data_IF_005544764720
#
_entry.id   IF_005544764720
#
_cell.length_a   1.000
_cell.length_b   1.000
_cell.length_c   1.000
_cell.angle_alpha   90.00
_cell.angle_beta   90.00
_cell.angle_gamma   90.00
#
_symmetry.space_group_name_H-M   'P 1'
#
loop_
_entity.id
_entity.type
_entity.pdbx_description
1 polymer ?
#
# COMPACT_ATOMS: atom_id res chain seq x y z
N UNK A 1 -15.75 -8.05 -3.75
CA UNK A 1 -14.22 -8.50 -2.71
C UNK A 1 -15.48 -8.53 -1.37
N UNK A 2 -14.59 -9.81 -0.72
CA UNK A 2 -15.37 -9.73 0.76
C UNK A 2 -14.36 -9.75 2.05
N UNK A 3 -14.79 -8.85 2.91
CA UNK A 3 -13.58 -9.32 4.37
C UNK A 3 -13.57 -10.46 5.04
N UNK A 4 -12.43 -11.03 4.48
CA UNK A 4 -12.34 -12.30 5.61
C UNK A 4 -11.04 -12.56 6.58
N UNK A 5 -10.76 -13.45 6.98
CA UNK A 5 -9.59 -13.61 8.09
C UNK A 5 -8.94 -15.01 7.48
N UNK A 6 -7.51 -15.32 6.85
CA UNK A 6 -7.26 -16.46 6.87
C UNK A 6 -5.58 -16.59 7.51
N UNK A 7 -5.66 -17.44 8.23
CA UNK A 7 -4.11 -18.02 9.44
C UNK A 7 -3.96 -19.45 9.12
N UNK A 8 -2.74 -19.94 7.93
CA UNK A 8 -1.98 -20.93 8.35
C UNK A 8 -0.77 -21.04 9.30
N UNK A 9 -1.05 -21.48 10.54
CA UNK A 9 -0.24 -20.87 11.62
C UNK A 9 1.01 -22.39 11.47
N UNK A 10 2.04 -22.21 11.25
CA UNK A 10 3.24 -22.90 11.04
C UNK A 10 4.78 -22.25 11.56
N UNK A 11 4.58 -23.04 13.07
CA UNK A 11 5.68 -22.82 14.20
C UNK A 11 7.01 -22.93 13.46
N UNK A 12 6.90 -23.87 12.48
CA UNK A 12 8.54 -24.42 11.87
C UNK A 12 8.69 -23.62 11.21
N UNK A 13 7.99 -22.42 10.75
CA UNK A 13 8.75 -21.24 9.47
C UNK A 13 9.81 -20.22 10.80
N UNK A 14 10.32 -19.17 10.15
CA UNK A 14 11.39 -18.88 11.13
C UNK A 14 10.83 -17.20 11.03
N UNK A 15 9.80 -16.90 9.86
CA UNK A 15 9.12 -15.39 10.54
C UNK A 15 7.50 -15.46 9.83
N UNK A 16 6.92 -14.75 10.27
CA UNK A 16 5.35 -14.37 9.76
C UNK A 16 5.14 -13.67 8.64
N UNK A 17 4.73 -14.47 7.98
CA UNK A 17 4.38 -13.57 6.55
C UNK A 17 3.16 -13.77 6.54
N UNK A 18 2.21 -12.12 5.99
CA UNK A 18 1.23 -11.42 6.62
C UNK A 18 0.94 -10.40 5.58
N UNK A 19 -0.29 -10.91 4.78
CA UNK A 19 -0.89 -9.50 4.07
C UNK A 19 -2.49 -9.30 4.28
N UNK A 20 -2.10 -7.76 4.74
CA UNK A 20 -3.75 -6.81 4.51
C UNK A 20 -3.82 -6.22 3.65
N UNK A 21 -5.40 -6.24 2.95
CA UNK A 21 -6.05 -5.68 2.06
C UNK A 21 -7.20 -5.22 2.05
N UNK A 22 -7.46 -4.26 1.23
CA UNK A 22 -8.72 -3.36 1.55
C UNK A 22 -9.17 -3.76 0.00
N UNK A 23 -10.51 -3.59 -0.58
CA UNK A 23 -10.81 -3.52 -1.93
C UNK A 23 -10.40 -2.16 -2.41
N UNK A 24 -9.60 -2.51 -3.66
CA UNK A 24 -9.10 -1.29 -4.36
C UNK A 24 -10.02 -0.94 -6.04
N UNK A 25 -9.35 -0.22 -6.47
CA UNK A 25 -10.30 0.39 -7.74
C UNK A 25 -9.52 -0.51 -8.83
N UNK A 26 -10.47 -0.80 -9.66
CA UNK A 26 -10.67 -0.98 -11.09
C UNK A 26 -9.22 -0.36 -12.10
N UNK A 27 -9.25 -0.83 -13.22
CA UNK A 27 -8.14 -0.28 -14.18
C UNK A 27 -8.64 1.00 -14.65
N UNK A 28 -9.83 1.13 -15.05
CA UNK A 28 -10.62 2.40 -15.40
C UNK A 28 -10.98 3.38 -14.79
N UNK A 29 -10.87 3.15 -13.45
CA UNK A 29 -11.55 4.41 -12.00
C UNK A 29 -10.38 5.25 -12.32
N UNK A 30 -11.13 6.46 -12.07
CA UNK A 30 -10.10 7.62 -11.95
C UNK A 30 -9.81 7.86 -10.17
N UNK A 31 -9.83 6.62 -9.53
CA UNK A 31 -9.37 6.63 -7.72
C UNK A 31 -7.93 5.49 -8.05
N UNK A 32 -8.18 5.35 -8.90
CA UNK A 32 -6.83 4.72 -8.95
C UNK A 32 -5.47 5.56 -9.09
N UNK A 33 -5.45 6.45 -9.52
CA UNK A 33 -4.42 7.01 -9.99
C UNK A 33 -3.65 7.66 -8.16
N UNK A 34 -5.19 8.58 -7.53
CA UNK A 34 -5.16 8.61 -6.41
C UNK A 34 -4.45 7.35 -5.13
N UNK A 35 -4.63 6.29 -5.12
CA UNK A 35 -4.68 5.13 -5.01
C UNK A 35 -3.03 4.90 -4.99
N UNK A 36 -2.50 4.61 -6.17
CA UNK A 36 -0.94 4.91 -6.65
C UNK A 36 0.00 5.62 -5.83
N UNK A 37 -0.61 6.86 -5.71
CA UNK A 37 0.25 7.69 -4.86
C UNK A 37 -0.35 7.00 -3.59
N UNK A 38 -1.34 7.06 -3.14
CA UNK A 38 -1.40 6.54 -1.83
C UNK A 38 -0.72 5.14 -1.18
N UNK A 39 -0.29 4.47 -2.12
CA UNK A 39 0.59 2.86 -2.22
C UNK A 39 2.56 3.88 -2.35
N UNK A 40 2.65 4.79 -3.09
CA UNK A 40 4.00 5.48 -2.50
C UNK A 40 4.24 5.97 -1.77
N UNK A 41 3.24 6.88 -1.18
CA UNK A 41 3.78 7.58 0.46
C UNK A 41 3.80 6.71 1.55
N UNK A 42 3.42 5.06 1.74
CA UNK A 42 3.47 4.10 2.22
C UNK A 42 4.64 3.41 1.84
N UNK A 43 4.94 3.05 0.90
CA UNK A 43 6.35 2.77 -0.30
C UNK A 43 6.60 1.35 0.32
N UNK A 44 7.81 0.78 0.31
CA UNK A 44 8.43 -0.72 0.76
C UNK A 44 9.85 -0.26 1.57
N UNK A 45 9.94 -0.88 2.50
CA UNK A 45 11.16 -1.10 3.50
C UNK A 45 11.44 -2.35 3.55
N UNK A 46 13.05 -2.74 3.27
CA UNK A 46 13.32 -3.69 4.11
C UNK A 46 14.66 -3.45 4.68
N UNK A 47 15.22 -3.97 6.03
CA UNK A 47 16.46 -4.24 6.73
C UNK A 47 17.75 -4.05 6.02
N UNK A 48 17.85 -4.99 4.43
CA UNK A 48 18.84 -4.50 3.69
C UNK A 48 18.98 -2.83 3.28
N UNK A 49 17.87 -2.22 2.93
CA UNK A 49 18.20 -0.57 2.55
C UNK A 49 18.79 0.03 3.55
N UNK A 50 20.06 0.89 2.80
CA UNK A 50 20.57 1.63 3.68
C UNK A 50 20.36 3.11 3.98
N UNK A 51 18.72 3.69 3.93
CA UNK A 51 17.88 4.40 4.32
C UNK A 51 17.72 4.12 5.95
N UNK A 52 17.98 3.48 6.66
CA UNK A 52 17.96 3.07 7.86
C UNK A 52 16.52 4.26 8.49
N UNK A 53 16.93 5.18 9.73
CA UNK A 53 16.19 6.11 10.42
C UNK A 53 16.28 7.20 9.51
N UNK A 54 16.94 7.60 7.67
CA UNK A 54 16.27 8.97 7.51
C UNK A 54 15.54 8.46 6.09
N UNK A 55 14.08 7.43 6.44
CA UNK A 55 13.10 7.13 5.46
C UNK A 55 12.34 8.09 5.75
N UNK A 56 11.82 8.00 4.57
CA UNK A 56 10.72 9.80 4.64
C UNK A 56 9.35 8.88 4.84
N UNK A 57 9.04 7.77 4.74
CA UNK A 57 7.95 6.74 5.09
C UNK A 57 8.01 6.59 6.34
N UNK A 58 6.73 7.45 7.15
CA UNK A 58 7.05 7.59 8.82
C UNK A 58 6.88 6.32 9.13
N UNK A 59 6.01 5.00 8.13
CA UNK A 59 5.66 3.69 8.65
C UNK A 59 7.43 2.73 8.67
N UNK A 60 8.24 3.12 6.90
CA UNK A 60 10.01 2.57 7.27
C UNK A 60 10.35 3.43 8.19
N UNK A 61 10.20 4.70 9.34
CA UNK A 61 10.71 5.00 10.07
C UNK A 61 10.65 3.89 11.22
N UNK A 62 9.53 3.96 11.71
CA UNK A 62 9.06 3.10 13.09
C UNK A 62 9.55 1.96 12.87
N UNK A 63 9.12 1.18 11.87
CA UNK A 63 10.43 -0.41 11.29
C UNK A 63 11.64 -0.12 11.29
N UNK A 64 12.20 0.71 11.30
CA UNK A 64 14.12 0.88 11.29
C UNK A 64 13.81 1.15 13.11
N UNK A 65 13.35 1.99 13.88
CA UNK A 65 13.64 2.27 14.96
C UNK A 65 13.09 1.50 15.91
N UNK A 66 12.04 0.80 15.51
CA UNK A 66 11.79 -0.59 16.44
C UNK A 66 12.18 -1.32 16.49
N UNK A 67 12.62 -1.70 15.19
CA UNK A 67 12.73 -3.06 14.29
C UNK A 67 12.01 -4.18 14.36
N UNK A 68 10.74 -3.45 13.83
CA UNK A 68 8.92 -3.83 13.98
C UNK A 68 8.95 -5.04 12.76
N UNK A 69 9.49 -4.93 11.81
CA UNK A 69 9.38 -5.59 10.54
C UNK A 69 10.90 -6.14 9.91
N UNK A 70 10.93 -7.40 8.91
CA UNK A 70 11.72 -7.72 8.12
C UNK A 70 11.96 -6.95 6.83
N UNK A 71 10.77 -6.86 6.15
CA UNK A 71 10.44 -6.21 5.15
C UNK A 71 9.01 -5.86 4.88
N UNK A 72 8.70 -4.74 4.23
CA UNK A 72 7.48 -4.44 3.77
C UNK A 72 7.04 -3.91 2.79
N UNK A 73 5.94 -4.35 1.96
CA UNK A 73 5.78 -3.43 0.91
C UNK A 73 4.10 -3.02 0.63
N UNK A 74 3.75 -2.13 0.61
CA UNK A 74 2.42 -1.45 0.17
C UNK A 74 2.36 -2.76 -1.48
N UNK A 75 0.88 -2.67 -1.75
CA UNK A 75 0.65 -2.75 -2.79
C UNK A 75 -0.41 -2.27 -3.11
N UNK A 76 -0.79 -1.98 -4.73
CA UNK A 76 -2.38 -1.57 -5.51
C UNK A 76 -2.43 -2.52 -6.44
N UNK A 77 -3.35 -3.49 -6.67
CA UNK A 77 -3.25 -4.62 -7.80
C UNK A 77 -4.95 -4.42 -8.72
N UNK A 78 -5.14 -4.20 -9.05
CA UNK A 78 -6.08 -4.06 -10.31
C UNK A 78 -6.53 -4.95 -10.88
N UNK A 79 -7.45 -4.95 -10.88
CA UNK A 79 -8.73 -5.68 -11.87
C UNK A 79 -9.93 -5.21 -13.14
N UNK A 80 -10.14 -5.44 -13.76
CA UNK A 80 -10.92 -4.91 -14.61
C UNK A 80 -12.65 -3.94 -13.56
N UNK A 81 -12.90 -4.70 -12.66
CA UNK A 81 -14.08 -3.99 -11.76
C UNK A 81 -13.79 -4.06 -10.71
N UNK A 82 -12.63 -4.57 -9.68
CA UNK A 82 -12.06 -4.56 -8.82
C UNK A 82 -10.95 -4.16 -8.24
N UNK A 83 -10.40 -3.90 -7.38
CA UNK A 83 -8.93 -4.33 -7.05
C UNK A 83 -8.65 -4.68 -5.42
N UNK A 84 -7.06 -4.66 -5.29
CA UNK A 84 -6.56 -4.91 -3.89
C UNK A 84 -5.35 -3.90 -3.28
N UNK A 85 -5.68 -3.32 -2.38
CA UNK A 85 -5.08 -2.55 -2.17
C UNK A 85 -4.51 -2.37 -0.82
N UNK A 86 -3.24 -2.68 -0.41
CA UNK A 86 -2.95 -2.96 0.79
C UNK A 86 -1.41 -3.45 1.17
N UNK A 87 -0.75 -3.89 2.21
CA UNK A 87 0.24 -4.35 2.36
C UNK A 87 0.52 -5.34 3.04
N UNK A 88 1.49 -6.23 2.72
CA UNK A 88 2.28 -7.21 2.33
C UNK A 88 3.43 -7.23 3.78
N UNK A 89 4.03 -7.58 4.23
CA UNK A 89 4.88 -7.22 5.46
C UNK A 89 5.64 -9.14 5.94
N UNK A 90 6.49 -8.88 6.16
CA UNK A 90 7.40 -9.88 7.13
C UNK A 90 8.17 -9.63 8.18
N UNK A 91 7.73 -10.45 9.47
CA UNK A 91 8.03 -9.95 10.67
C UNK A 91 8.45 -11.27 11.73
N UNK A 92 8.69 -10.66 12.94
CA UNK A 92 9.09 -11.75 14.11
C UNK A 92 7.41 -11.73 14.29
N UNK A 93 7.31 -12.89 15.31
CA UNK A 93 5.61 -13.29 16.14
C UNK A 93 5.76 -12.12 16.91
N UNK A 94 6.65 -11.60 17.89
CA UNK A 94 6.30 -10.95 18.24
C UNK A 94 6.30 -9.78 18.38
N UNK A 95 6.66 -8.90 17.30
CA UNK A 95 6.42 -7.73 16.54
C UNK A 95 5.20 -7.09 15.62
N UNK A 96 4.31 -8.86 15.65
CA UNK A 96 3.13 -8.94 14.49
C UNK A 96 2.05 -8.10 15.51
N UNK A 97 1.80 -7.38 16.40
CA UNK A 97 0.71 -6.96 17.54
C UNK A 97 1.26 -5.00 16.95
N UNK A 98 1.95 -4.96 17.48
CA UNK A 98 2.57 -3.32 16.97
C UNK A 98 3.20 -2.99 15.49
N UNK A 99 3.38 -3.57 15.07
CA UNK A 99 3.53 -3.60 12.73
C UNK A 99 2.05 -3.46 12.88
N UNK A 100 0.97 -3.97 12.90
CA UNK A 100 -0.27 -4.05 12.81
C UNK A 100 -1.00 -2.39 12.68
N UNK A 101 -0.26 -2.22 14.27
CA UNK A 101 -0.77 -1.08 14.80
C UNK A 101 -0.29 0.05 14.22
N UNK A 102 1.16 -0.16 14.02
CA UNK A 102 1.89 1.16 13.03
C UNK A 102 1.23 1.13 11.65
N UNK A 103 1.11 -0.03 11.18
CA UNK A 103 0.04 0.27 9.66
C UNK A 103 -1.28 0.91 10.23
N UNK A 104 -1.80 1.05 10.44
CA UNK A 104 -3.44 0.91 11.15
C UNK A 104 -3.43 2.36 11.16
N UNK A 105 -2.44 2.82 12.29
CA UNK A 105 -2.32 4.35 12.48
C UNK A 105 -2.05 4.94 11.13
N UNK A 106 -0.76 4.60 10.14
CA UNK A 106 -0.32 5.48 9.47
C UNK A 106 -1.93 5.04 7.56
N UNK A 107 -2.47 4.30 7.99
CA UNK A 107 -3.61 3.87 7.18
C UNK A 107 -4.78 5.12 7.44
N UNK A 108 -4.62 5.63 8.84
CA UNK A 108 -5.68 6.36 9.13
C UNK A 108 -5.38 7.72 9.26
N UNK A 109 -4.12 8.11 9.12
CA UNK A 109 -3.28 9.20 8.71
C UNK A 109 -3.53 10.08 7.80
N UNK A 110 -3.23 8.77 6.51
CA UNK A 110 -3.41 9.06 5.53
C UNK A 110 -5.21 9.88 4.93
N UNK A 111 -5.96 8.99 5.58
CA UNK A 111 -7.21 9.77 5.40
C UNK A 111 -7.48 10.74 6.28
N UNK A 112 -7.03 11.44 7.51
CA UNK A 112 -7.08 12.32 8.14
C UNK A 112 -6.40 13.80 8.04
N UNK A 113 -4.53 13.65 8.00
CA UNK A 113 -3.57 14.09 8.06
C UNK A 113 -2.78 13.98 7.04
N UNK A 114 -3.08 14.06 6.08
CA UNK A 114 -2.09 14.69 4.68
C UNK A 114 -1.50 15.43 4.16
N UNK A 115 -0.27 16.17 4.44
CA UNK A 115 0.08 17.16 3.62
C UNK A 115 0.40 17.38 2.50
N UNK A 116 0.36 18.27 1.84
CA UNK A 116 0.86 18.76 0.36
C UNK A 116 1.90 18.06 0.16
N UNK A 117 2.84 18.57 0.89
CA UNK A 117 4.46 17.80 0.32
C UNK A 117 4.89 17.05 0.81
N UNK A 118 4.15 15.84 1.01
CA UNK A 118 4.48 14.47 1.28
C UNK A 118 3.71 14.18 0.05
N UNK A 119 2.62 14.34 -0.47
CA UNK A 119 1.87 14.03 -1.37
C UNK A 119 2.98 14.41 -2.87
N UNK A 120 3.65 15.26 -2.88
CA UNK A 120 4.45 16.12 -4.08
C UNK A 120 5.83 15.30 -4.36
N UNK A 121 5.98 14.84 -2.83
CA UNK A 121 7.40 14.20 -2.81
C UNK A 121 6.85 12.92 -3.76
N UNK A 122 5.68 12.08 -3.32
CA UNK A 122 5.13 10.66 -3.52
C UNK A 122 4.70 10.72 -5.08
N UNK A 123 4.17 11.72 -5.57
CA UNK A 123 4.06 12.15 -7.13
C UNK A 123 5.57 11.66 -7.84
N UNK A 124 6.35 12.28 -7.24
CA UNK A 124 7.67 12.40 -8.14
C UNK A 124 7.93 11.09 -8.10
N UNK A 125 8.40 10.43 -6.66
CA UNK A 125 8.33 8.77 -7.07
C UNK A 125 7.64 8.48 -7.57
N UNK A 126 6.74 7.91 -8.09
CA UNK A 126 5.50 7.88 -8.85
C UNK A 126 6.10 7.85 -10.07
N UNK A 127 6.35 9.09 -10.34
CA UNK A 127 6.82 9.50 -11.96
C UNK A 127 8.14 8.69 -12.29
N UNK A 128 8.75 8.82 -11.41
CA UNK A 128 10.13 8.21 -11.68
C UNK A 128 10.45 7.18 -11.69
N UNK A 129 9.83 6.06 -10.65
CA UNK A 129 9.55 4.72 -11.08
C UNK A 129 8.75 4.28 -12.53
N UNK A 130 8.06 4.83 -12.77
CA UNK A 130 6.81 4.68 -14.13
C UNK A 130 7.87 5.00 -15.38
N UNK A 131 8.56 6.19 -15.24
CA UNK A 131 9.58 5.94 -16.20
C UNK A 131 11.11 5.10 -16.34
N UNK A 132 11.21 4.90 -15.46
CA UNK A 132 12.13 3.66 -15.03
C UNK A 132 12.19 2.40 -15.36
N UNK A 133 10.49 2.01 -15.05
CA UNK A 133 10.05 1.13 -15.92
C UNK A 133 10.11 0.57 -17.45
N UNK A 134 9.92 1.99 -17.88
CA UNK A 134 9.60 1.95 -19.24
C UNK A 134 11.05 1.93 -19.82
N UNK A 135 12.20 1.34 -19.40
CA UNK A 135 12.81 1.18 -19.92
C UNK A 135 13.67 -0.12 -20.55
N UNK A 136 14.16 0.10 -21.99
CA UNK A 136 13.70 -2.10 -22.86
C UNK A 136 13.11 -2.12 -23.30
N UNK A 137 13.39 -2.75 -24.28
CA UNK A 137 12.33 -3.22 -25.72
C UNK A 137 11.00 -4.42 -24.74
N UNK A 138 11.43 -5.06 -23.93
CA UNK A 138 10.37 -6.03 -22.95
C UNK A 138 9.71 -5.58 -22.85
N UNK A 139 9.86 -4.77 -21.84
CA UNK A 139 8.99 -3.59 -20.65
C UNK A 139 8.03 -2.66 -21.50
N UNK A 140 8.71 -2.00 -22.61
CA UNK A 140 7.90 -1.59 -23.52
C UNK A 140 6.86 -1.88 -24.06
N UNK A 141 7.12 -3.29 -24.47
CA UNK A 141 6.28 -4.16 -25.11
C UNK A 141 4.94 -4.58 -24.13
N UNK A 142 5.67 -5.23 -23.20
CA UNK A 142 4.48 -5.35 -21.52
C UNK A 142 3.79 -3.85 -21.93
N UNK A 143 4.29 -3.15 -21.47
CA UNK A 143 3.37 -1.81 -21.11
C UNK A 143 2.05 -1.47 -22.16
N UNK A 144 2.50 -1.70 -23.76
CA UNK A 144 1.99 -1.56 -24.61
C UNK A 144 0.71 -2.53 -24.63
N UNK A 145 0.99 -4.19 -24.71
CA UNK A 145 0.25 -4.85 -24.32
C UNK A 145 -1.02 -4.77 -22.88
N UNK A 146 -0.11 -4.49 -22.13
CA UNK A 146 -1.05 -4.75 -20.96
C UNK A 146 -2.10 -2.67 -20.79
N UNK A 147 -1.53 -2.02 -21.18
CA UNK A 147 -3.06 -0.97 -21.44
C UNK A 147 -3.40 -0.96 -22.24
N UNK A 148 -3.24 -1.58 -23.45
CA UNK A 148 -4.41 -2.00 -24.79
C UNK A 148 -5.63 -2.71 -24.16
N UNK A 149 -4.70 -3.52 -23.73
CA UNK A 149 -5.83 -4.98 -22.85
C UNK A 149 -6.97 -4.18 -21.83
N UNK A 150 -5.99 -3.41 -20.77
CA UNK A 150 -6.68 -2.70 -19.49
C UNK A 150 -7.46 -1.59 -20.07
N UNK A 151 -7.02 -0.56 -20.65
CA UNK A 151 -7.56 0.94 -21.37
C UNK A 151 -8.25 0.67 -22.39
N UNK A 152 -7.72 -0.07 -23.38
CA UNK A 152 -8.38 -0.38 -24.82
C UNK A 152 -7.57 1.43 -26.01
N UNK A 153 -6.70 1.58 -25.08
CA UNK A 153 -5.39 2.90 -25.65
C UNK A 153 -4.21 2.50 -24.95
N UNK A 154 -3.26 2.91 -25.24
CA UNK A 154 -2.15 3.20 -24.46
C UNK A 154 -1.99 4.89 -24.16
N UNK A 155 -1.72 5.22 -22.91
CA UNK A 155 -2.16 6.58 -22.47
C UNK A 155 -0.57 7.05 -22.64
N UNK A 156 -0.68 8.60 -23.35
CA UNK A 156 0.29 8.67 -23.41
C UNK A 156 1.16 9.64 -22.39
N UNK A 157 2.81 9.31 -22.55
CA UNK A 157 3.41 9.84 -21.03
C UNK A 157 2.88 11.39 -20.53
N UNK A 158 2.78 12.31 -21.51
CA UNK A 158 2.05 13.65 -20.85
C UNK A 158 1.23 13.40 -20.47
N UNK A 159 -0.13 12.55 -20.65
CA UNK A 159 -1.14 12.94 -20.33
C UNK A 159 -1.33 11.99 -19.20
N UNK A 160 -0.05 11.01 -18.66
CA UNK A 160 0.14 10.15 -17.72
C UNK A 160 0.49 11.19 -16.74
N UNK A 161 1.38 11.83 -17.00
CA UNK A 161 1.98 13.21 -16.11
C UNK A 161 1.24 13.99 -15.39
N UNK A 162 0.61 14.40 -16.87
CA UNK A 162 -0.38 15.79 -15.93
C UNK A 162 -1.64 15.30 -15.22
N UNK A 163 -1.96 13.52 -15.18
CA UNK A 163 -3.29 13.31 -14.52
C UNK A 163 -2.34 13.05 -12.96
N UNK A 164 -1.15 12.83 -12.76
CA UNK A 164 -0.42 12.44 -11.51
C UNK A 164 -0.23 14.16 -10.60
N UNK A 165 0.52 15.20 -11.72
CA UNK A 165 0.58 16.16 -11.01
C UNK A 165 -0.99 16.50 -10.69
N UNK A 166 -1.94 16.37 -11.35
CA UNK A 166 -3.61 17.16 -10.91
C UNK A 166 -3.90 16.80 -9.76
N UNK A 167 -2.83 15.42 -8.93
CA UNK A 167 -3.80 15.26 -7.53
C UNK A 167 -3.52 15.59 -6.60
N UNK A 168 -4.34 16.14 -5.90
CA UNK A 168 -4.14 17.01 -4.34
C UNK A 168 -4.21 16.35 -3.56
N UNK A 169 -3.42 16.92 -2.36
CA UNK A 169 -3.72 16.12 -1.13
C UNK A 169 -5.11 15.52 -0.88
N UNK A 170 -5.80 16.14 -0.75
CA UNK A 170 -7.79 16.09 -0.87
C UNK A 170 -7.90 15.33 -1.46
N UNK A 171 -7.47 14.96 -2.72
CA UNK A 171 -8.01 13.84 -3.53
C UNK A 171 -8.05 12.61 -2.79
N UNK A 172 -6.55 12.81 -2.18
CA UNK A 172 -5.75 11.08 -1.29
C UNK A 172 -6.65 11.34 -0.27
N UNK A 173 -7.03 11.92 0.17
CA UNK A 173 -7.49 11.29 1.57
C UNK A 173 -9.00 11.45 1.43
N UNK A 174 -9.70 12.00 0.04
CA UNK A 174 -10.88 11.84 -0.04
C UNK A 174 -11.28 10.36 -0.54
N UNK A 175 -9.96 9.40 -1.43
CA UNK A 175 -10.06 8.61 -1.96
C UNK A 175 -9.66 7.67 -0.63
N UNK A 176 -8.93 7.46 -0.08
CA UNK A 176 -8.74 6.88 1.06
C UNK A 176 -9.51 6.69 2.35
N UNK A 177 -10.48 7.93 2.63
CA UNK A 177 -11.89 7.79 3.20
C UNK A 177 -13.09 6.85 2.89
N UNK A 178 -12.67 7.04 1.33
CA UNK A 178 -13.36 6.18 0.47
C UNK A 178 -13.23 4.68 0.34
N UNK A 179 -11.65 4.27 0.49
CA UNK A 179 -11.74 2.89 0.11
C UNK A 179 -10.80 2.00 1.69
N UNK A 180 -10.51 2.95 2.26
CA UNK A 180 -9.83 2.45 3.73
C UNK A 180 -10.93 2.44 5.07
N UNK A 181 -11.14 3.95 5.15
CA UNK A 181 -11.76 4.08 6.33
C UNK A 181 -13.15 3.48 6.98
N UNK A 182 -13.27 2.83 7.57
CA UNK A 182 -14.22 1.74 8.29
C UNK A 182 -14.60 0.72 6.83
N UNK A 183 -13.92 0.38 6.29
CA UNK A 183 -13.82 -0.88 5.54
C UNK A 183 -13.32 -2.25 6.45
N UNK A 184 -14.12 -3.40 5.83
CA UNK A 184 -14.03 -4.56 6.51
C UNK A 184 -12.24 -4.86 5.10
N UNK A 185 -11.21 -5.00 6.26
CA UNK A 185 -9.94 -5.70 5.54
C UNK A 185 -10.29 -7.53 4.85
N UNK A 186 -9.21 -7.50 3.92
CA UNK A 186 -9.05 -8.93 3.75
C UNK A 186 -7.54 -8.89 4.32
N UNK A 187 -7.83 -10.38 5.58
CA UNK A 187 -5.99 -11.03 5.84
C UNK A 187 -5.87 -12.13 5.84
N UNK A 188 -4.49 -12.02 5.07
CA UNK A 188 -3.62 -13.83 4.72
C UNK A 188 -2.73 -13.87 5.21
N UNK A 189 -2.25 -14.88 6.08
CA UNK A 189 -1.13 -15.23 7.39
C UNK A 189 -0.68 -16.15 7.43
N UNK A 190 0.92 -16.48 7.15
CA UNK A 190 1.21 -17.86 7.30
C UNK A 190 2.49 -17.94 7.85
N UNK A 191 2.84 -18.45 8.88
CA UNK A 191 3.88 -19.42 9.96
C UNK A 191 3.55 -18.48 11.00
N UNK A 192 4.55 -18.24 12.13
CA UNK A 192 4.26 -18.31 13.22
C UNK A 192 3.38 -16.99 13.97
N UNK A 193 2.34 -17.12 13.52
CA UNK A 193 0.87 -16.03 13.53
C UNK A 193 0.07 -15.50 14.70
N UNK A 194 0.87 -16.10 15.89
CA UNK A 194 0.26 -15.93 17.12
C UNK A 194 0.28 -14.61 17.85
N UNK A 195 0.81 -13.58 17.32
CA UNK A 195 1.38 -12.67 17.77
C UNK A 195 0.53 -11.62 16.87
N UNK A 196 -0.50 -12.51 15.58
CA UNK A 196 -1.11 -11.15 14.84
C UNK A 196 -2.60 -11.47 15.66
N UNK A 197 -2.59 -10.06 16.13
CA UNK A 197 -4.04 -9.36 16.65
C UNK A 197 -5.41 -10.05 15.70
N UNK A 198 -6.52 -10.46 16.19
CA UNK A 198 -7.80 -10.82 15.73
C UNK A 198 -8.13 -10.18 14.80
N UNK A 199 -8.92 -10.63 14.01
CA UNK A 199 -9.94 -9.75 12.92
C UNK A 199 -11.11 -8.49 13.22
N UNK A 200 -11.57 -8.85 14.80
CA UNK A 200 -11.90 -7.65 15.11
C UNK A 200 -11.30 -6.31 15.16
N UNK A 201 -10.29 -6.75 16.19
CA UNK A 201 -8.90 -5.65 16.69
C UNK A 201 -8.34 -5.21 15.79
N UNK A 202 -8.57 -5.72 14.73
CA UNK A 202 -7.86 -5.44 13.29
C UNK A 202 -9.01 -4.66 12.52
N UNK A 203 -10.70 -5.01 12.77
CA UNK A 203 -11.38 -4.30 11.79
C UNK A 203 -11.54 -3.14 12.92
N UNK A 204 -11.41 -2.85 13.97
CA UNK A 204 -11.16 -1.37 14.98
C UNK A 204 -10.50 -0.74 15.04
N UNK A 205 -9.29 -1.17 14.24
CA UNK A 205 -8.17 -0.46 13.21
C UNK A 205 -8.61 0.18 12.62
N UNK A 206 -9.78 0.21 11.92
CA UNK A 206 -10.06 0.59 10.32
C UNK A 206 -10.75 2.35 10.45
N UNK A 207 -11.09 2.43 11.99
CA UNK A 207 -11.36 4.03 12.10
C UNK A 207 -10.94 4.27 13.36
N UNK A 208 -10.48 5.76 13.27
CA UNK A 208 -10.69 6.63 15.02
C UNK A 208 -11.42 6.15 15.79
N UNK A 209 -11.65 6.44 16.72
CA UNK A 209 -12.63 6.59 17.70
C UNK A 209 -12.46 8.05 18.21
N UNK A 210 -11.48 8.99 17.98
CA UNK A 210 -11.11 10.37 18.27
C UNK A 210 -11.05 11.40 16.99
N UNK A 211 -12.06 11.62 15.82
CA UNK A 211 -11.65 12.63 15.05
C UNK A 211 -12.38 14.18 15.74
#
# INVERSE_FOLDING_TARGET
YTGADMRVRDDAMPLAHVAIAVEGAGWESADNIPLMVANTLIGAWDRSQGGGLSNSSKLALACAQDNLAHSFQSFNTCYKDTGLWGIYFVANTLSLDDLVYNIQSEWMRLCTSLSQSEVDRAKNVLKSNMFLQLDGTTAICEDIGRQMLCYGRRIPLHELESRINSITAKNVQDVMMEYVYDKCPAVAAVGPVEGLPDYNRIRGGMYWLRV
#
